data_IF_563828397318
#
_entry.id   IF_563828397318
#
_cell.length_a   1.000
_cell.length_b   1.000
_cell.length_c   1.000
_cell.angle_alpha   90.00
_cell.angle_beta   90.00
_cell.angle_gamma   90.00
#
_symmetry.space_group_name_H-M   'P 1'
#
loop_
_entity.id
_entity.type
_entity.pdbx_description
1 polymer ?
#
# COMPACT_ATOMS: atom_id res chain seq x y z
N UNK A 1 -12.98 13.27 16.80
CA UNK A 1 -11.78 13.48 18.03
C UNK A 1 -10.70 14.70 17.08
N UNK A 2 -10.49 15.66 17.83
CA UNK A 2 -8.88 16.40 17.34
C UNK A 2 -7.86 15.72 16.72
N UNK A 3 -7.32 16.64 15.59
CA UNK A 3 -6.39 16.26 14.64
C UNK A 3 -5.35 14.97 15.83
N UNK A 4 -4.78 13.70 15.14
CA UNK A 4 -3.80 13.12 16.41
C UNK A 4 -4.39 12.71 17.16
N UNK A 5 -5.53 12.41 17.78
CA UNK A 5 -6.31 11.98 18.76
C UNK A 5 -7.29 10.64 18.26
N UNK A 6 -6.97 9.80 19.13
CA UNK A 6 -7.69 8.83 19.57
C UNK A 6 -8.47 8.22 20.35
N UNK A 7 -9.79 7.88 20.68
CA UNK A 7 -10.52 7.51 21.50
C UNK A 7 -10.46 5.84 21.52
N UNK A 8 -10.23 5.08 23.14
CA UNK A 8 -10.27 3.56 23.10
C UNK A 8 -10.93 3.73 24.37
N UNK A 9 -11.50 1.86 24.67
CA UNK A 9 -11.93 1.22 25.75
C UNK A 9 -11.18 0.34 26.71
N UNK A 10 -10.67 0.44 27.72
CA UNK A 10 -10.67 0.06 28.45
C UNK A 10 -11.51 -0.38 29.82
N UNK A 11 -11.82 -1.73 29.77
CA UNK A 11 -12.69 -2.70 30.61
C UNK A 11 -13.54 -1.56 30.36
N UNK A 12 -14.75 -1.07 29.79
CA UNK A 12 -15.60 -0.33 29.54
C UNK A 12 -15.97 1.24 29.90
N UNK A 13 -14.39 1.75 29.59
CA UNK A 13 -13.86 3.10 30.32
C UNK A 13 -13.50 3.59 29.12
N UNK A 14 -13.82 4.75 28.73
CA UNK A 14 -13.29 5.53 27.72
C UNK A 14 -11.77 6.36 27.99
N UNK A 15 -10.78 6.26 27.34
CA UNK A 15 -9.91 6.81 27.69
C UNK A 15 -8.83 7.24 26.21
N UNK A 16 -8.39 8.26 26.05
CA UNK A 16 -8.29 9.77 24.78
C UNK A 16 -6.60 8.98 24.77
N UNK A 17 -5.64 8.82 23.77
CA UNK A 17 -4.23 8.40 23.11
C UNK A 17 -4.11 9.50 22.50
N UNK A 18 -3.17 9.96 22.37
CA UNK A 18 -2.17 11.11 21.99
C UNK A 18 -1.32 11.00 21.07
N UNK A 19 -1.58 10.80 19.77
CA UNK A 19 -0.28 9.85 19.25
C UNK A 19 0.38 10.85 18.70
N UNK A 20 0.80 11.78 19.39
CA UNK A 20 1.66 13.65 18.89
C UNK A 20 2.52 13.20 20.04
N UNK A 21 2.08 12.98 21.32
CA UNK A 21 2.84 13.52 22.64
C UNK A 21 3.29 11.98 23.07
N UNK A 22 2.90 10.99 22.33
CA UNK A 22 3.00 9.39 22.64
C UNK A 22 2.32 9.37 24.04
N UNK A 23 0.79 10.08 24.51
CA UNK A 23 0.24 9.76 25.87
C UNK A 23 -0.81 9.42 26.12
N UNK A 24 -1.26 9.51 26.91
CA UNK A 24 -2.70 8.85 27.52
C UNK A 24 -3.07 9.29 28.51
N UNK A 25 -4.46 9.82 28.40
CA UNK A 25 -5.59 10.46 29.67
C UNK A 25 -6.86 9.78 29.00
N UNK A 26 -7.27 10.07 30.58
CA UNK A 26 -8.91 10.24 30.87
C UNK A 26 -9.96 11.36 30.61
N UNK A 27 -8.95 12.42 30.13
CA UNK A 27 -9.39 14.20 29.71
C UNK A 27 -10.05 14.05 28.47
N UNK A 28 -10.95 14.04 28.04
CA UNK A 28 -11.27 14.39 26.67
C UNK A 28 -10.81 15.52 26.27
N UNK A 29 -9.95 15.28 25.25
CA UNK A 29 -9.46 16.70 24.45
C UNK A 29 -10.40 17.54 23.99
N UNK A 30 -11.33 17.50 23.03
CA UNK A 30 -12.74 18.40 23.08
C UNK A 30 -13.36 19.29 24.15
N UNK A 31 -13.53 20.35 23.59
CA UNK A 31 -13.51 21.29 24.64
C UNK A 31 -14.69 21.44 25.88
N UNK A 32 -15.75 20.24 25.01
CA UNK A 32 -17.19 20.23 25.64
C UNK A 32 -17.23 19.07 26.96
N UNK A 33 -16.13 18.42 27.00
CA UNK A 33 -15.91 17.60 28.70
C UNK A 33 -15.21 17.65 29.87
N UNK A 34 -16.13 18.37 30.69
CA UNK A 34 -15.62 18.06 32.41
C UNK A 34 -15.48 16.56 32.87
N UNK A 35 -14.16 16.36 33.06
CA UNK A 35 -13.52 14.89 33.44
C UNK A 35 -14.32 15.13 34.98
N UNK A 36 -14.88 13.57 35.14
CA UNK A 36 -14.53 12.92 36.53
C UNK A 36 -12.53 12.86 37.16
N UNK A 37 -12.52 13.38 38.37
CA UNK A 37 -11.51 12.95 38.50
C UNK A 37 -11.15 11.77 38.83
N UNK A 38 -10.95 10.40 37.77
CA UNK A 38 -10.43 8.97 38.02
C UNK A 38 -9.68 8.88 39.00
N UNK A 39 -9.57 8.08 40.04
CA UNK A 39 -8.51 7.48 40.55
C UNK A 39 -7.09 6.50 39.86
N UNK A 40 -7.58 5.61 39.36
CA UNK A 40 -7.43 5.10 38.59
C UNK A 40 -5.87 5.53 37.46
N UNK A 41 -4.90 4.98 36.80
CA UNK A 41 -4.14 5.70 35.81
C UNK A 41 -4.61 4.85 34.57
N UNK A 42 -4.61 6.24 33.40
CA UNK A 42 -5.19 5.37 32.10
C UNK A 42 -3.98 4.31 31.77
N UNK A 43 -4.22 3.52 30.64
CA UNK A 43 -3.49 2.38 30.02
C UNK A 43 -2.22 3.16 29.92
N UNK A 44 -0.88 2.97 29.40
CA UNK A 44 0.10 3.31 29.14
C UNK A 44 0.03 2.79 27.66
N UNK A 45 0.84 4.16 26.51
CA UNK A 45 0.74 4.41 25.02
C UNK A 45 1.81 3.00 24.92
N UNK A 46 0.87 2.46 24.08
CA UNK A 46 1.87 1.01 23.65
C UNK A 46 2.02 1.58 22.42
N UNK A 47 3.54 0.82 22.03
CA UNK A 47 3.36 1.02 20.48
C UNK A 47 3.68 -0.09 19.42
N UNK A 48 2.53 0.15 18.51
CA UNK A 48 2.24 -1.07 18.10
C UNK A 48 2.51 -0.41 16.78
N UNK A 49 2.41 -1.30 14.98
CA UNK A 49 2.68 -0.68 14.07
C UNK A 49 1.68 0.35 13.36
N UNK A 50 0.20 0.27 13.78
CA UNK A 50 -0.99 1.52 13.83
C UNK A 50 -0.71 2.42 14.51
N UNK A 51 0.01 2.07 15.92
CA UNK A 51 0.02 3.19 16.79
C UNK A 51 1.14 4.76 16.14
N UNK A 52 2.24 4.12 15.61
CA UNK A 52 3.10 4.30 14.82
C UNK A 52 2.63 5.12 13.45
N UNK A 53 1.80 4.68 13.08
CA UNK A 53 1.58 4.88 11.57
C UNK A 53 0.58 6.25 12.16
N UNK A 54 -0.22 6.08 13.13
CA UNK A 54 -0.91 7.22 13.55
C UNK A 54 0.19 8.45 14.18
N UNK A 55 0.80 8.29 15.02
CA UNK A 55 2.40 9.14 15.62
C UNK A 55 2.51 9.71 14.00
N UNK A 56 2.88 9.27 12.72
CA UNK A 56 3.71 9.51 11.79
C UNK A 56 2.64 10.83 11.14
N UNK A 57 1.54 10.06 10.60
CA UNK A 57 0.51 10.86 10.38
C UNK A 57 -0.07 11.85 11.05
N UNK A 58 0.37 11.90 12.49
CA UNK A 58 -0.20 13.37 13.54
C UNK A 58 0.79 14.36 13.26
N UNK A 59 2.23 13.96 12.97
CA UNK A 59 3.36 14.38 12.59
C UNK A 59 3.23 15.22 11.10
N UNK A 60 2.75 14.25 10.33
CA UNK A 60 2.84 15.11 8.53
C UNK A 60 1.93 16.39 8.84
N UNK A 61 0.68 16.40 9.18
CA UNK A 61 -0.28 17.37 9.35
C UNK A 61 -0.37 18.40 10.56
N UNK A 62 0.55 18.21 10.85
CA UNK A 62 1.22 19.68 12.53
C UNK A 62 1.12 20.84 11.77
N UNK A 63 1.48 20.61 10.33
CA UNK A 63 2.33 21.86 9.88
C UNK A 63 1.04 21.75 8.47
N UNK A 64 0.08 21.21 8.51
CA UNK A 64 -1.03 21.50 7.12
C UNK A 64 -0.78 22.68 6.58
N UNK A 65 -0.24 22.46 5.50
CA UNK A 65 -0.75 24.16 5.01
C UNK A 65 -2.30 24.68 5.09
N UNK A 66 -2.47 25.66 5.23
CA UNK A 66 -3.51 26.25 5.07
C UNK A 66 -4.49 26.37 3.48
N UNK A 67 -5.61 26.52 3.94
CA UNK A 67 -6.30 26.38 2.36
C UNK A 67 -6.90 25.12 1.56
N UNK A 68 -7.71 25.24 0.87
CA UNK A 68 -8.46 23.96 0.19
C UNK A 68 -7.60 23.63 -1.14
N UNK A 69 -7.14 22.29 -1.33
CA UNK A 69 -6.97 21.48 -2.77
C UNK A 69 -8.52 21.12 -3.61
N UNK A 70 -8.52 21.58 -4.29
CA UNK A 70 -9.68 21.50 -5.70
C UNK A 70 -9.30 20.28 -6.12
N UNK A 71 -10.19 19.25 -6.88
CA UNK A 71 -9.77 18.03 -7.53
C UNK A 71 -11.05 18.40 -8.51
N UNK A 72 -11.13 18.77 -9.36
CA UNK A 72 -11.85 18.37 -10.65
C UNK A 72 -12.21 17.28 -11.51
N UNK A 73 -12.52 15.75 -11.52
CA UNK A 73 -12.12 14.98 -12.39
C UNK A 73 -13.19 14.42 -12.98
N UNK A 74 -13.26 13.64 -14.23
CA UNK A 74 -14.78 13.04 -14.88
C UNK A 74 -13.89 11.63 -14.70
N UNK A 75 -15.35 10.64 -14.23
CA UNK A 75 -14.79 9.62 -14.28
C UNK A 75 -14.38 8.35 -15.85
N UNK A 76 -14.94 9.34 -16.65
CA UNK A 76 -14.29 8.58 -18.14
C UNK A 76 -13.04 8.87 -18.55
N UNK A 77 -12.41 10.19 -17.82
CA UNK A 77 -10.73 10.33 -17.91
C UNK A 77 -10.28 10.29 -16.80
N UNK A 78 -10.19 9.89 -15.69
CA UNK A 78 -9.87 9.58 -14.33
C UNK A 78 -8.34 9.84 -14.20
N UNK A 79 -7.70 8.79 -15.39
CA UNK A 79 -6.78 8.59 -15.25
C UNK A 79 -5.87 10.24 -16.05
N UNK A 80 -6.19 10.56 -16.91
CA UNK A 80 -5.85 11.67 -17.39
C UNK A 80 -5.89 12.94 -16.64
N UNK A 81 -7.49 13.40 -16.75
CA UNK A 81 -7.39 14.26 -15.12
C UNK A 81 -6.55 14.16 -14.06
N UNK A 82 -6.23 13.34 -13.72
CA UNK A 82 -5.46 13.01 -12.18
C UNK A 82 -4.11 13.13 -12.51
N UNK A 83 -3.67 12.54 -14.14
CA UNK A 83 -2.35 12.68 -14.48
C UNK A 83 -1.66 13.81 -14.42
N UNK A 84 -2.63 15.32 -15.15
CA UNK A 84 -2.44 16.66 -15.44
C UNK A 84 -2.72 17.37 -13.80
N UNK A 85 -3.62 16.91 -12.91
CA UNK A 85 -3.83 17.43 -11.00
C UNK A 85 -2.55 17.40 -10.95
N UNK A 86 -1.85 15.74 -11.18
CA UNK A 86 -0.81 15.18 -10.29
C UNK A 86 0.38 16.26 -10.58
N UNK A 87 0.69 15.97 -12.30
CA UNK A 87 1.50 16.59 -12.45
C UNK A 87 2.11 18.27 -12.59
N UNK A 88 1.05 18.72 -12.41
CA UNK A 88 0.96 20.31 -12.51
C UNK A 88 0.74 20.94 -11.06
N UNK A 89 0.25 20.25 -10.25
CA UNK A 89 0.50 21.00 -8.67
C UNK A 89 1.82 21.00 -8.30
N UNK A 90 2.21 21.67 -7.20
CA UNK A 90 3.36 22.16 -6.73
C UNK A 90 3.27 20.76 -5.27
N UNK A 91 4.24 20.28 -4.86
CA UNK A 91 4.30 19.75 -3.81
C UNK A 91 3.48 20.15 -2.39
N UNK A 92 3.87 21.31 -2.36
CA UNK A 92 3.16 21.91 -0.96
C UNK A 92 1.69 22.26 -1.35
N UNK A 93 0.97 22.08 -2.26
CA UNK A 93 -0.70 22.38 -2.35
C UNK A 93 -0.86 21.09 -1.95
N UNK A 94 -0.38 20.37 -2.56
CA UNK A 94 -0.89 18.56 -2.84
C UNK A 94 -0.93 18.19 -1.09
N UNK A 95 -0.55 18.99 -0.20
CA UNK A 95 -0.29 18.71 1.58
C UNK A 95 -1.84 19.88 2.13
N UNK A 96 -2.66 20.48 1.25
CA UNK A 96 -3.68 21.26 1.34
C UNK A 96 -4.74 20.27 1.56
N UNK A 97 -5.95 20.19 2.52
CA UNK A 97 -7.46 19.83 2.80
C UNK A 97 -7.80 19.33 1.43
N UNK A 98 -8.23 18.25 1.07
CA UNK A 98 -8.57 17.95 -0.28
C UNK A 98 -9.84 17.91 -0.35
N UNK A 99 -10.63 18.31 -1.47
CA UNK A 99 -11.89 18.35 -1.96
C UNK A 99 -12.04 18.02 -3.55
N UNK A 100 -12.83 17.10 -3.29
CA UNK A 100 -13.12 16.44 -4.50
C UNK A 100 -14.34 16.88 -5.32
N UNK A 101 -14.45 16.96 -6.85
CA UNK A 101 -15.63 16.78 -6.89
C UNK A 101 -15.58 16.04 -8.67
N UNK A 102 -17.01 15.19 -8.79
CA UNK A 102 -16.78 14.75 -10.17
C UNK A 102 -17.73 15.08 -11.08
N UNK A 103 -17.23 15.62 -12.57
CA UNK A 103 -17.98 16.20 -13.16
C UNK A 103 -19.42 15.62 -13.57
N UNK A 104 -20.30 16.09 -13.09
CA UNK A 104 -21.81 15.95 -13.23
C UNK A 104 -22.45 15.34 -12.24
N UNK A 105 -21.83 15.71 -11.00
CA UNK A 105 -22.19 14.65 -9.56
C UNK A 105 -22.30 15.67 -8.56
N UNK A 106 -23.96 15.69 -7.90
CA UNK A 106 -23.51 16.69 -7.05
C UNK A 106 -23.36 16.11 -6.22
N UNK A 107 -22.37 16.11 -5.32
CA UNK A 107 -21.51 15.53 -4.26
C UNK A 107 -20.95 16.64 -3.19
N UNK A 108 -21.13 16.59 -1.73
CA UNK A 108 -20.97 17.17 -0.62
C UNK A 108 -19.86 16.48 -0.18
N UNK A 109 -18.55 16.89 -0.44
CA UNK A 109 -17.24 16.22 0.23
C UNK A 109 -17.45 15.70 1.96
N UNK A 110 -17.94 15.06 2.48
CA UNK A 110 -17.59 14.42 3.45
C UNK A 110 -16.78 13.71 3.89
N UNK A 111 -15.86 13.79 3.30
CA UNK A 111 -14.62 12.42 3.04
C UNK A 111 -14.83 11.27 2.13
N UNK A 112 -16.11 11.13 1.69
CA UNK A 112 -16.51 9.60 1.08
C UNK A 112 -15.87 9.58 -0.71
N UNK A 113 -15.86 10.92 -1.04
CA UNK A 113 -15.61 11.44 -2.28
C UNK A 113 -14.00 11.38 -2.71
N UNK A 114 -13.44 11.76 -1.56
CA UNK A 114 -11.65 11.47 -1.59
C UNK A 114 -11.08 9.99 -1.34
N UNK A 115 -12.11 9.80 -0.64
CA UNK A 115 -11.83 7.99 -0.66
C UNK A 115 -12.04 7.22 -1.86
N UNK A 116 -12.99 7.41 -2.75
CA UNK A 116 -13.36 6.95 -3.91
C UNK A 116 -12.77 7.49 -5.05
N UNK A 117 -12.07 8.73 -5.24
CA UNK A 117 -10.87 9.14 -5.91
C UNK A 117 -9.59 7.85 -5.68
N UNK A 118 -9.28 7.94 -4.44
CA UNK A 118 -8.07 7.41 -4.56
C UNK A 118 -8.14 5.93 -4.74
N UNK A 119 -9.45 5.28 -4.56
CA UNK A 119 -10.14 3.85 -4.94
C UNK A 119 -9.85 3.88 -6.44
N UNK A 120 -11.15 4.54 -7.30
CA UNK A 120 -10.83 4.34 -8.16
C UNK A 120 -9.17 4.25 -9.40
N UNK A 121 -8.67 5.67 -9.05
CA UNK A 121 -7.76 6.15 -9.48
C UNK A 121 -6.51 5.12 -9.39
N UNK A 122 -6.68 4.17 -8.14
CA UNK A 122 -5.41 3.40 -7.90
C UNK A 122 -5.73 1.77 -8.59
N UNK A 123 -6.56 1.63 -9.38
CA UNK A 123 -6.87 1.07 -10.20
C UNK A 123 -6.87 0.89 -11.94
N UNK A 124 -6.98 2.14 -11.88
CA UNK A 124 -6.06 2.67 -13.51
C UNK A 124 -4.87 2.65 -13.34
N UNK A 125 -4.06 2.61 -12.44
CA UNK A 125 -2.78 2.27 -12.74
C UNK A 125 -2.71 1.15 -12.48
N UNK A 126 -2.94 -0.11 -12.81
CA UNK A 126 -3.13 -1.23 -12.86
C UNK A 126 -3.57 -1.99 -13.53
N UNK A 127 -4.64 -0.79 -14.65
CA UNK A 127 -5.06 -1.57 -16.10
C UNK A 127 -3.74 -2.32 -17.26
N UNK A 128 -3.66 -2.87 -17.75
CA UNK A 128 -2.97 -3.55 -18.44
C UNK A 128 -2.77 -2.67 -19.60
N UNK A 129 -3.63 -1.75 -20.24
CA UNK A 129 -3.45 -1.02 -21.25
C UNK A 129 -2.42 0.18 -20.63
N UNK A 130 -2.22 0.43 -19.51
CA UNK A 130 -1.18 1.39 -19.57
C UNK A 130 0.20 1.23 -19.01
N UNK A 131 0.36 -0.68 -19.21
CA UNK A 131 1.66 -1.12 -18.90
C UNK A 131 2.57 -0.45 -18.20
N UNK A 132 2.33 -0.23 -16.62
CA UNK A 132 2.92 0.03 -15.83
C UNK A 132 3.11 -0.90 -14.46
N UNK A 133 2.26 -2.04 -14.58
CA UNK A 133 2.15 -2.58 -13.46
C UNK A 133 1.99 -4.11 -14.43
N UNK A 134 2.37 -5.19 -13.77
CA UNK A 134 2.07 -7.10 -14.37
C UNK A 134 1.58 -7.37 -12.98
N UNK A 135 0.56 -8.40 -12.80
CA UNK A 135 -0.10 -9.24 -11.84
C UNK A 135 1.18 -10.53 -11.76
N UNK A 136 1.11 -10.86 -10.17
CA UNK A 136 1.66 -11.94 -10.30
C UNK A 136 0.87 -13.50 -10.73
N UNK A 137 1.92 -14.72 -11.02
CA UNK A 137 1.26 -15.53 -11.15
C UNK A 137 0.01 -16.12 -10.44
N UNK A 138 -0.11 -15.82 -8.97
CA UNK A 138 -0.48 -16.10 -7.90
C UNK A 138 -1.84 -15.24 -8.14
N UNK A 139 -1.80 -13.89 -8.85
CA UNK A 139 -2.73 -13.05 -8.95
C UNK A 139 -2.81 -11.94 -7.55
N UNK A 140 -2.01 -12.44 -6.28
CA UNK A 140 -2.21 -11.52 -5.40
C UNK A 140 -1.47 -10.00 -5.22
N UNK A 141 -0.55 -10.12 -5.99
CA UNK A 141 0.27 -9.12 -6.07
C UNK A 141 0.82 -8.04 -7.33
N UNK A 142 0.79 -6.67 -7.34
CA UNK A 142 1.80 -6.71 -8.72
C UNK A 142 3.13 -6.74 -8.90
N UNK A 143 3.74 -5.97 -9.63
CA UNK A 143 5.17 -6.01 -9.75
C UNK A 143 5.11 -4.99 -11.14
N UNK A 144 6.01 -3.87 -10.71
CA UNK A 144 6.85 -2.85 -11.85
C UNK A 144 7.04 -3.85 -13.20
N UNK A 145 6.27 -3.79 -14.55
CA UNK A 145 7.06 -4.07 -15.52
C UNK A 145 8.15 -3.61 -16.13
N UNK A 146 8.55 -4.84 -16.87
CA UNK A 146 10.26 -4.29 -17.32
C UNK A 146 10.08 -3.84 -18.82
N UNK A 147 8.74 -3.88 -19.10
CA UNK A 147 8.69 -3.28 -20.55
C UNK A 147 8.25 -1.93 -21.10
N UNK A 148 8.09 -1.01 -19.91
CA UNK A 148 7.42 0.37 -19.69
C UNK A 148 8.77 1.25 -19.66
N UNK A 149 8.94 1.92 -20.78
CA UNK A 149 9.68 3.27 -20.82
C UNK A 149 9.13 4.75 -20.28
N UNK A 150 7.79 4.77 -19.90
CA UNK A 150 6.81 5.80 -19.39
C UNK A 150 6.99 6.31 -17.78
N UNK A 151 8.31 6.66 -17.27
CA UNK A 151 8.96 7.41 -16.78
C UNK A 151 8.06 8.56 -15.88
N UNK A 152 7.52 9.29 -16.71
CA UNK A 152 6.66 10.27 -15.88
C UNK A 152 5.27 9.78 -15.87
N UNK A 153 4.58 8.60 -16.05
CA UNK A 153 3.31 7.86 -14.99
C UNK A 153 4.08 6.95 -14.08
N UNK A 154 5.33 6.61 -14.08
CA UNK A 154 5.69 5.88 -13.45
C UNK A 154 5.72 7.33 -11.72
N UNK A 155 6.39 8.33 -12.10
CA UNK A 155 6.25 9.14 -11.74
C UNK A 155 4.93 9.72 -10.71
N UNK A 156 4.35 10.09 -11.97
CA UNK A 156 2.67 10.28 -11.12
C UNK A 156 2.40 8.57 -10.42
N UNK A 157 2.11 7.82 -10.59
CA UNK A 157 2.38 7.07 -9.74
C UNK A 157 2.78 7.15 -8.07
N UNK A 158 4.33 7.45 -8.29
CA UNK A 158 5.17 7.98 -7.21
C UNK A 158 4.18 9.06 -5.94
N UNK A 159 3.74 10.04 -6.85
CA UNK A 159 3.19 10.95 -6.22
C UNK A 159 1.66 10.74 -5.76
N UNK A 160 0.98 10.10 -7.05
CA UNK A 160 -0.32 10.06 -6.11
C UNK A 160 -0.05 8.48 -4.71
N UNK A 161 0.95 7.89 -4.90
CA UNK A 161 1.37 6.89 -3.35
C UNK A 161 1.88 8.17 -2.22
N UNK A 162 2.75 8.91 -2.44
CA UNK A 162 2.90 9.48 -1.38
C UNK A 162 1.20 10.11 -0.74
N UNK A 163 0.51 10.53 -1.94
CA UNK A 163 -0.81 11.44 -1.49
C UNK A 163 -1.58 11.03 -0.94
N UNK A 164 -1.95 9.50 -1.04
CA UNK A 164 -2.50 8.55 -0.39
C UNK A 164 -2.07 8.49 1.03
N UNK A 165 -0.80 8.67 1.32
CA UNK A 165 -0.53 8.51 2.59
C UNK A 165 -0.12 9.59 3.36
N UNK A 166 0.19 10.79 2.28
CA UNK A 166 -0.14 11.85 3.57
C UNK A 166 -2.03 11.83 4.11
N UNK A 167 -3.06 11.99 2.76
CA UNK A 167 -4.30 11.98 2.98
C UNK A 167 -4.58 11.21 3.92
N UNK A 168 -4.55 9.60 4.30
CA UNK A 168 -4.54 8.79 4.67
C UNK A 168 -5.66 7.75 4.21
N UNK A 169 -5.63 7.82 2.82
CA UNK A 169 -6.76 7.14 1.75
C UNK A 169 -5.82 6.34 1.27
N UNK A 170 -6.66 4.86 1.55
CA UNK A 170 -6.41 3.34 1.00
C UNK A 170 -6.32 3.41 -0.35
N UNK A 171 -4.88 2.71 -0.83
CA UNK A 171 -5.09 1.99 -2.56
C UNK A 171 -5.86 0.73 -2.28
N UNK A 172 -6.58 0.10 -3.41
CA UNK A 172 -6.43 -1.03 -3.76
C UNK A 172 -5.61 -1.87 -3.98
N UNK A 173 -4.98 -1.73 -5.46
CA UNK A 173 -3.59 -2.89 -5.44
C UNK A 173 -2.53 -2.77 -4.00
N UNK A 174 -2.34 -4.47 -4.41
CA UNK A 174 -1.07 -4.28 -3.27
C UNK A 174 -0.08 -4.97 -4.04
N UNK A 175 1.25 -4.33 -3.79
CA UNK A 175 2.65 -4.84 -4.32
C UNK A 175 2.98 -5.66 -3.45
N UNK A 176 4.49 -6.71 -3.93
CA UNK A 176 5.53 -7.35 -3.25
C UNK A 176 6.48 -6.13 -2.03
N UNK A 177 6.35 -7.39 -1.40
CA UNK A 177 7.65 -6.56 -0.19
C UNK A 177 8.81 -5.93 -0.55
N UNK A 178 9.19 -6.52 -1.72
CA UNK A 178 10.46 -5.72 -2.70
C UNK A 178 10.07 -3.85 -3.13
N UNK A 179 9.00 -3.56 -3.03
CA UNK A 179 8.64 -2.46 -3.73
C UNK A 179 8.46 -2.01 -2.81
N UNK A 180 8.01 -2.29 -1.64
CA UNK A 180 8.07 -1.32 -0.28
C UNK A 180 9.49 -1.11 0.43
N UNK A 181 10.23 -2.03 0.12
CA UNK A 181 11.82 -2.06 0.42
C UNK A 181 12.05 -1.09 0.06
N UNK A 182 11.71 -0.90 -1.86
CA UNK A 182 12.60 0.35 -2.23
C UNK A 182 12.41 1.82 -2.02
N UNK A 183 11.16 1.95 -1.63
CA UNK A 183 10.41 3.19 -1.01
C UNK A 183 10.80 3.59 0.21
N UNK A 184 11.17 2.42 1.28
CA UNK A 184 11.82 2.94 2.02
C UNK A 184 13.44 3.07 2.28
N UNK A 185 14.23 3.11 1.08
CA UNK A 185 15.68 2.90 0.53
C UNK A 185 16.57 1.89 1.45
N UNK A 186 15.47 0.67 1.75
CA UNK A 186 16.00 -0.65 2.05
C UNK A 186 16.94 -1.42 1.19
N UNK A 187 17.96 -2.14 1.55
CA UNK A 187 19.24 -2.67 1.15
C UNK A 187 18.41 -3.97 0.47
N UNK A 188 18.32 -4.83 -0.60
CA UNK A 188 17.92 -5.82 -0.93
C UNK A 188 18.74 -6.84 -0.94
N UNK A 189 18.40 -7.95 0.06
CA UNK A 189 19.42 -9.06 -0.17
C UNK A 189 18.28 -10.31 -0.97
N UNK A 190 19.59 -11.55 -1.07
CA UNK A 190 19.09 -12.49 -1.69
C UNK A 190 17.99 -13.62 -1.28
N UNK A 191 17.59 -12.98 0.35
CA UNK A 191 16.32 -13.86 0.34
C UNK A 191 14.74 -12.92 0.05
N UNK A 192 15.07 -11.91 -0.87
CA UNK A 192 13.66 -10.81 -1.35
C UNK A 192 13.38 -11.35 -2.13
N UNK A 193 14.15 -12.03 -3.39
CA UNK A 193 14.11 -12.93 -4.41
C UNK A 193 12.92 -13.16 -4.32
N UNK A 194 12.30 -14.17 -3.03
CA UNK A 194 11.09 -15.32 -2.98
C UNK A 194 9.98 -14.03 -3.36
N UNK A 195 9.72 -13.08 -3.26
CA UNK A 195 8.55 -11.74 -3.39
C UNK A 195 8.72 -11.47 -4.85
N UNK A 196 9.99 -11.57 -5.34
CA UNK A 196 9.82 -11.77 -6.91
C UNK A 196 9.55 -12.92 -7.95
N UNK A 197 10.13 -13.56 -7.56
CA UNK A 197 10.05 -14.79 -7.92
C UNK A 197 10.52 -16.27 -6.99
N UNK A 198 9.26 -16.99 -6.66
CA UNK A 198 9.40 -17.94 -6.15
C UNK A 198 10.32 -18.91 -6.07
N UNK A 199 10.01 -19.27 -7.51
CA UNK A 199 10.49 -20.65 -8.28
C UNK A 199 12.22 -19.93 -8.75
N UNK A 200 12.48 -18.78 -8.97
CA UNK A 200 13.77 -18.62 -9.38
C UNK A 200 14.59 -18.81 -7.65
N UNK A 201 13.73 -18.38 -6.50
CA UNK A 201 14.47 -17.86 -5.12
C UNK A 201 14.74 -19.79 -4.79
N UNK A 202 13.92 -20.49 -5.23
CA UNK A 202 14.05 -22.27 -4.41
C UNK A 202 15.62 -22.73 -5.28
N UNK A 203 15.32 -22.52 -6.61
CA UNK A 203 16.21 -22.94 -7.22
C UNK A 203 17.30 -22.36 -7.17
N UNK A 204 18.00 -21.14 -7.24
CA UNK A 204 19.12 -20.11 -6.53
C UNK A 204 19.45 -20.50 -4.68
N UNK A 205 18.13 -21.01 -4.29
CA UNK A 205 18.59 -21.31 -2.37
C UNK A 205 19.32 -22.78 -2.84
N UNK A 206 19.28 -23.66 -3.76
CA UNK A 206 20.07 -24.91 -3.90
C UNK A 206 21.26 -24.94 -4.87
N UNK A 207 21.51 -23.57 -5.45
CA UNK A 207 22.40 -23.65 -5.66
C UNK A 207 23.20 -22.63 -4.24
N UNK A 208 22.61 -21.96 -4.15
CA UNK A 208 23.95 -21.48 -3.01
C UNK A 208 23.93 -22.15 -1.63
N UNK A 209 23.14 -23.05 -1.18
CA UNK A 209 23.61 -24.15 -0.12
C UNK A 209 24.35 -25.55 -0.47
N UNK A 210 24.13 -25.62 -1.78
CA UNK A 210 24.96 -26.76 -2.21
C UNK A 210 26.68 -26.77 -2.00
N UNK A 211 27.27 -27.98 -1.98
CA UNK A 211 28.96 -27.90 -1.04
C UNK A 211 29.68 -27.94 -2.80
N UNK A 212 29.02 -28.64 -3.32
CA UNK A 212 29.52 -29.35 -5.31
C UNK A 212 28.09 -29.13 -6.03
N UNK A 213 28.40 -28.00 -7.23
CA UNK A 213 27.67 -27.71 -8.25
C UNK A 213 28.45 -27.84 -9.31
N UNK A 214 29.88 -28.28 -9.83
CA UNK A 214 30.81 -28.58 -10.77
C UNK A 214 30.03 -29.17 -11.48
N UNK A 215 29.28 -30.11 -11.42
CA UNK A 215 28.54 -31.17 -12.47
C UNK A 215 27.61 -30.97 -12.96
N UNK A 216 26.77 -29.57 -12.65
CA UNK A 216 25.63 -28.97 -12.73
C UNK A 216 25.05 -28.96 -13.68
N UNK A 217 26.24 -28.56 -14.70
CA UNK A 217 26.39 -27.77 -16.20
C UNK A 217 25.66 -26.40 -16.33
N UNK A 218 25.69 -25.43 -15.12
CA UNK A 218 25.38 -24.19 -15.57
C UNK A 218 26.24 -23.57 -15.79
N UNK A 219 26.10 -22.32 -16.56
CA UNK A 219 26.70 -21.24 -17.32
C UNK A 219 25.91 -19.77 -16.50
N UNK A 220 26.89 -18.85 -17.17
CA UNK A 220 26.43 -17.70 -16.18
C UNK A 220 25.24 -17.20 -17.83
N UNK A 221 24.30 -17.98 -17.26
CA UNK A 221 22.79 -16.97 -17.91
C UNK A 221 21.64 -17.29 -17.19
N UNK A 222 20.47 -16.75 -17.71
CA UNK A 222 19.15 -17.35 -16.76
C UNK A 222 18.58 -17.52 -18.65
N UNK A 223 17.03 -18.17 -17.88
CA UNK A 223 15.97 -18.69 -18.74
C UNK A 223 14.81 -18.11 -18.12
N UNK A 224 14.03 -16.93 -19.16
CA UNK A 224 13.30 -15.99 -19.04
C UNK A 224 11.83 -17.05 -19.35
N UNK A 225 10.87 -16.33 -18.83
CA UNK A 225 9.90 -16.44 -19.87
C UNK A 225 8.85 -15.30 -19.99
N UNK A 226 8.66 -14.73 -21.53
CA UNK A 226 8.26 -13.72 -22.03
C UNK A 226 6.74 -13.60 -21.45
N UNK A 227 5.72 -12.61 -21.30
CA UNK A 227 4.28 -12.75 -20.99
C UNK A 227 3.61 -13.55 -22.47
N UNK A 228 4.31 -13.34 -23.37
CA UNK A 228 3.70 -14.76 -24.13
C UNK A 228 4.05 -15.91 -24.51
N UNK A 229 4.37 -16.16 -23.69
CA UNK A 229 5.31 -17.38 -22.93
C UNK A 229 6.82 -18.16 -24.08
N UNK A 230 7.30 -17.18 -24.78
CA UNK A 230 8.61 -16.98 -25.12
C UNK A 230 9.46 -17.61 -24.22
N UNK A 231 9.86 -18.43 -24.69
CA UNK A 231 11.41 -18.65 -23.41
C UNK A 231 12.61 -18.01 -24.44
N UNK A 232 13.30 -16.79 -23.56
CA UNK A 232 14.38 -15.90 -23.37
C UNK A 232 15.48 -16.76 -22.48
N UNK A 233 16.74 -16.65 -23.63
CA UNK A 233 18.02 -17.11 -22.56
C UNK A 233 18.56 -15.67 -22.40
N UNK A 234 18.87 -15.24 -21.22
CA UNK A 234 19.65 -14.04 -21.79
C UNK A 234 21.02 -14.51 -20.40
N UNK A 235 22.16 -13.38 -20.95
CA UNK A 235 23.24 -14.14 -20.74
C UNK A 235 23.91 -12.57 -19.65
N UNK A 236 23.97 -13.59 -18.07
CA UNK A 236 24.24 -12.45 -17.35
C UNK A 236 25.65 -11.24 -16.77
N UNK A 237 26.60 -12.00 -18.09
CA UNK A 237 28.02 -10.91 -17.90
C UNK A 237 28.49 -11.37 -19.65
N UNK A 238 28.87 -10.53 -20.05
CA UNK A 238 29.94 -10.83 -21.76
C UNK A 238 30.45 -12.21 -21.65
N UNK A 239 29.56 -12.88 -22.97
CA UNK A 239 30.17 -14.67 -22.60
C UNK A 239 29.97 -15.52 -22.00
N UNK A 240 29.00 -14.66 -21.21
CA UNK A 240 28.35 -15.73 -19.61
C UNK A 240 27.72 -17.20 -20.36
N UNK A 241 27.40 -17.45 -21.90
CA UNK A 241 27.09 -18.34 -21.90
C UNK A 241 27.76 -19.60 -22.28
N UNK A 242 29.06 -19.45 -22.29
CA UNK A 242 30.48 -20.45 -22.50
C UNK A 242 31.09 -20.30 -20.86
N UNK A 243 30.57 -19.54 -20.39
CA UNK A 243 31.35 -19.68 -18.89
C UNK A 243 30.80 -20.23 -17.59
N UNK A 244 31.18 -21.48 -17.33
CA UNK A 244 31.08 -22.51 -16.49
C UNK A 244 30.73 -22.14 -14.79
N UNK A 245 29.58 -22.04 -14.58
CA UNK A 245 29.54 -22.13 -12.93
C UNK A 245 29.86 -22.97 -12.25
N UNK A 246 31.20 -23.22 -11.37
CA UNK A 246 32.07 -23.74 -10.43
C UNK A 246 31.63 -23.03 -9.05
N UNK A 247 31.95 -23.87 -8.18
CA UNK A 247 31.94 -23.59 -6.84
C UNK A 247 32.96 -22.26 -6.46
N UNK A 248 34.12 -22.01 -7.46
CA UNK A 248 34.77 -20.84 -7.03
C UNK A 248 34.16 -19.65 -7.15
N UNK A 249 33.21 -19.66 -8.51
CA UNK A 249 32.29 -18.43 -9.56
C UNK A 249 31.20 -18.32 -8.44
N UNK A 250 30.21 -19.58 -7.71
CA UNK A 250 29.34 -19.66 -7.44
C UNK A 250 28.51 -18.41 -6.96
N UNK A 251 29.30 -17.35 -6.14
CA UNK A 251 28.38 -16.50 -5.69
C UNK A 251 28.92 -15.08 -6.05
N UNK A 252 29.26 -15.36 -7.97
CA UNK A 252 29.65 -14.07 -8.55
C UNK A 252 28.34 -14.17 -9.65
N UNK A 253 28.10 -15.52 -9.65
CA UNK A 253 26.64 -16.10 -10.30
C UNK A 253 25.55 -15.45 -9.80
N UNK A 254 25.38 -15.47 -8.29
CA UNK A 254 24.04 -15.21 -7.63
C UNK A 254 24.10 -13.99 -7.67
N UNK A 255 25.23 -13.20 -7.05
CA UNK A 255 25.31 -11.89 -7.18
C UNK A 255 24.68 -11.31 -8.47
N UNK A 256 24.98 -11.84 -9.55
CA UNK A 256 24.38 -11.57 -10.89
C UNK A 256 23.03 -11.92 -11.20
N UNK A 257 22.78 -12.84 -10.48
CA UNK A 257 20.97 -13.08 -10.67
C UNK A 257 20.69 -12.06 -9.74
N UNK A 258 20.94 -11.68 -8.75
CA UNK A 258 20.29 -10.26 -8.03
C UNK A 258 19.78 -9.26 -8.68
N UNK A 259 21.08 -8.72 -9.42
CA UNK A 259 20.93 -7.80 -10.18
C UNK A 259 20.49 -7.57 -11.39
N UNK A 260 20.17 -8.80 -11.47
CA UNK A 260 19.48 -9.12 -12.97
C UNK A 260 17.64 -8.91 -12.32
N UNK A 261 17.04 -9.35 -11.51
CA UNK A 261 16.17 -9.62 -10.72
C UNK A 261 16.08 -8.50 -10.64
N UNK A 262 16.94 -7.35 -9.93
CA UNK A 262 16.44 -6.30 -8.69
C UNK A 262 16.56 -4.76 -9.49
N UNK A 263 17.67 -4.94 -10.52
CA UNK A 263 18.11 -3.35 -11.11
C UNK A 263 17.02 -3.54 -12.64
N UNK A 264 16.48 -4.56 -13.22
CA UNK A 264 15.62 -4.36 -14.52
C UNK A 264 14.88 -3.55 -14.36
N UNK A 265 14.19 -2.93 -13.12
CA UNK A 265 13.23 -2.00 -12.99
C UNK A 265 13.65 -0.76 -12.33
N UNK A 266 14.53 -0.64 -12.27
CA UNK A 266 15.48 0.62 -11.26
C UNK A 266 15.01 2.04 -11.81
N UNK A 267 15.04 2.06 -13.07
CA UNK A 267 14.43 3.45 -13.94
C UNK A 267 13.46 3.51 -13.22
N UNK A 268 12.23 2.97 -13.38
CA UNK A 268 11.26 2.79 -13.30
C UNK A 268 10.60 3.01 -11.55
N UNK A 269 11.25 2.15 -10.79
CA UNK A 269 11.30 2.40 -9.81
C UNK A 269 12.01 3.81 -8.92
N UNK A 270 13.43 4.21 -9.52
CA UNK A 270 13.76 5.75 -9.17
C UNK A 270 12.47 6.39 -9.60
N UNK A 271 11.44 6.56 -10.88
CA UNK A 271 10.73 7.41 -10.99
C UNK A 271 9.42 7.80 -9.94
N UNK A 272 8.67 6.37 -9.76
CA UNK A 272 8.06 5.99 -8.53
C UNK A 272 8.83 6.75 -7.14
N UNK A 273 10.14 6.60 -6.82
CA UNK A 273 10.42 7.45 -5.00
C UNK A 273 10.68 9.04 -5.49
N UNK A 274 11.40 9.35 -6.66
CA UNK A 274 11.04 10.76 -7.20
C UNK A 274 9.72 11.87 -6.81
N UNK A 275 8.63 11.28 -7.23
CA UNK A 275 7.42 11.44 -7.10
C UNK A 275 6.95 11.49 -5.55
N UNK A 276 7.63 9.97 -4.91
CA UNK A 276 6.88 9.97 -3.47
C UNK A 276 7.61 10.58 -2.69
N UNK A 277 8.83 10.75 -3.04
CA UNK A 277 10.07 12.03 -1.86
C UNK A 277 9.44 13.00 -2.28
N UNK A 278 8.90 14.01 -3.75
CA UNK A 278 8.46 14.63 -3.46
C UNK A 278 7.51 15.41 -2.71
N UNK A 279 6.98 14.81 -2.01
CA UNK A 279 5.60 14.97 -0.93
C UNK A 279 6.40 14.86 0.71
N UNK A 280 6.54 13.30 1.10
CA UNK A 280 7.02 12.62 1.86
C UNK A 280 8.17 12.63 1.68
N UNK A 281 9.29 12.58 2.12
CA UNK A 281 11.05 12.53 2.24
C UNK A 281 10.87 11.60 2.53
N UNK A 282 12.48 10.65 1.95
CA UNK A 282 13.06 9.29 2.56
C UNK A 282 13.08 9.59 4.29
N UNK A 283 13.61 10.45 4.92
CA UNK A 283 13.76 10.68 6.17
C UNK A 283 12.62 10.51 7.06
N UNK A 284 11.37 10.91 6.42
CA UNK A 284 10.53 10.82 7.49
C UNK A 284 9.65 9.10 7.31
N UNK A 285 10.36 8.60 6.51
CA UNK A 285 9.42 7.48 6.28
C UNK A 285 10.30 6.09 6.32
N UNK A 286 11.90 6.18 6.07
CA UNK A 286 12.52 5.06 6.22
C UNK A 286 12.35 4.20 7.76
N UNK A 287 12.12 4.77 8.66
CA UNK A 287 12.43 4.09 9.98
C UNK A 287 10.61 3.03 9.74
N UNK A 288 9.84 2.94 8.76
CA UNK A 288 9.12 1.91 8.82
C UNK A 288 9.84 0.40 8.18
N UNK A 289 8.75 -0.42 8.62
CA UNK A 289 9.49 -1.65 8.04
C UNK A 289 7.99 -2.02 6.41
N UNK A 290 8.84 -2.97 5.62
CA UNK A 290 7.78 -2.60 4.46
C UNK A 290 6.42 -3.68 4.70
N UNK A 291 6.32 -3.81 6.02
CA UNK A 291 4.65 -4.63 6.04
C UNK A 291 4.00 -3.81 6.70
N UNK A 292 4.59 -2.95 7.61
CA UNK A 292 4.00 -1.41 8.07
C UNK A 292 3.57 -0.46 6.83
N UNK A 293 4.52 -0.09 5.83
CA UNK A 293 4.28 0.68 4.63
C UNK A 293 2.96 0.12 3.90
N UNK A 294 3.02 -1.24 3.96
CA UNK A 294 2.05 -1.86 3.51
C UNK A 294 0.40 -1.64 3.96
N UNK A 295 0.74 -1.88 5.60
CA UNK A 295 -0.35 -1.29 6.04
C UNK A 295 -0.58 -0.17 5.81
N UNK A 296 -0.12 0.73 6.14
CA UNK A 296 -0.38 1.97 6.18
C UNK A 296 -1.00 2.39 4.46
N UNK A 297 -0.67 1.48 3.51
CA UNK A 297 -1.49 1.73 1.76
C UNK A 297 -2.80 1.30 1.96
N UNK A 298 -2.49 -0.18 2.37
CA UNK A 298 -3.52 -0.63 1.96
C UNK A 298 -4.64 -1.42 2.72
N UNK A 299 -4.14 -1.13 3.95
CA UNK A 299 -4.98 -1.05 5.68
C UNK A 299 -5.05 -2.53 6.21
N UNK A 300 -5.88 -3.31 6.89
CA UNK A 300 -5.86 -4.56 6.62
C UNK A 300 -6.92 -5.29 6.45
N UNK A 301 -7.04 -6.33 6.04
CA UNK A 301 -7.57 -7.14 4.91
C UNK A 301 -8.47 -8.45 5.58
N UNK A 302 -7.70 -8.96 6.86
CA UNK A 302 -8.74 -9.54 7.21
C UNK A 302 -9.24 -9.05 8.94
N UNK A 303 -10.69 -8.89 8.53
CA UNK A 303 -11.95 -7.90 8.95
C UNK A 303 -12.26 -9.30 10.46
N UNK A 304 -11.52 -9.19 11.42
CA UNK A 304 -12.72 -9.52 12.61
C UNK A 304 -13.84 -9.21 12.98
N UNK A 305 -14.71 -10.24 12.51
CA UNK A 305 -16.27 -10.02 12.63
C UNK A 305 -16.55 -9.63 13.84
N UNK A 306 -15.56 -10.33 15.27
CA UNK A 306 -16.33 -10.16 16.50
C UNK A 306 -15.78 -8.68 17.11
N UNK A 307 -14.82 -8.20 16.26
CA UNK A 307 -14.35 -6.68 16.50
C UNK A 307 -15.38 -5.53 15.95
N UNK A 308 -16.03 -6.07 14.81
CA UNK A 308 -17.03 -5.11 13.50
C UNK A 308 -18.40 -5.46 14.45
N UNK A 309 -18.46 -6.45 14.96
CA UNK A 309 -20.01 -6.29 15.87
C UNK A 309 -20.00 -5.48 16.65
N UNK A 310 -18.94 -5.51 17.61
CA UNK A 310 -18.80 -4.82 18.92
C UNK A 310 -18.64 -3.50 18.47
N UNK A 311 -17.97 -2.96 17.53
CA UNK A 311 -17.80 -1.49 17.25
C UNK A 311 -19.08 -1.20 16.28
N UNK A 312 -19.87 -1.83 16.23
CA UNK A 312 -20.91 -1.08 15.20
C UNK A 312 -21.79 -0.08 15.96
N UNK A 313 -22.12 0.57 15.75
CA UNK A 313 -23.35 1.24 16.55
C UNK A 313 -24.86 1.74 15.09
N UNK A 314 -25.82 0.93 16.13
CA UNK A 314 -27.28 1.04 15.14
C UNK A 314 -28.21 2.37 15.72
N UNK A 315 -28.57 2.94 14.28
CA UNK A 315 -29.39 3.59 14.18
C UNK A 315 -30.42 3.45 15.12
N UNK A 316 -31.64 4.91 15.43
CA UNK A 316 -32.90 4.50 15.98
C UNK A 316 -33.74 3.91 15.40
N UNK A 317 -34.12 2.51 16.45
CA UNK A 317 -35.13 1.83 15.83
C UNK A 317 -34.51 0.39 14.83
N UNK A 318 -33.04 0.30 14.87
CA UNK A 318 -32.74 -0.66 14.65
C UNK A 318 -31.65 -1.35 15.34
N UNK A 319 -31.66 -2.70 15.86
CA UNK A 319 -30.64 -3.33 16.79
C UNK A 319 -29.77 -4.48 15.75
N UNK A 320 -29.20 -5.58 16.57
CA UNK A 320 -28.70 -6.56 16.05
C UNK A 320 -29.49 -7.81 15.73
N UNK A 321 -30.90 -7.47 16.00
CA UNK A 321 -31.87 -8.64 15.86
C UNK A 321 -32.46 -8.32 15.03
N UNK A 322 -32.57 -6.69 14.52
CA UNK A 322 -33.86 -6.69 13.09
C UNK A 322 -33.06 -6.82 11.97
N UNK A 323 -34.65 -7.84 11.34
CA UNK A 323 -34.15 -8.34 10.08
C UNK A 323 -33.21 -7.42 9.08
N UNK A 324 -32.22 -7.58 9.07
CA UNK A 324 -32.13 -6.95 7.13
C UNK A 324 -30.83 -5.85 8.27
N UNK A 325 -30.38 -5.98 9.66
CA UNK A 325 -29.38 -5.61 10.10
C UNK A 325 -28.06 -6.27 9.76
N UNK A 326 -26.44 -5.36 10.19
CA UNK A 326 -25.15 -5.83 10.02
C UNK A 326 -25.66 -7.47 10.40
N UNK A 327 -25.84 -8.21 10.78
CA UNK A 327 -25.43 -9.30 11.86
C UNK A 327 -26.17 -10.38 10.63
N UNK A 328 -27.69 -10.13 10.74
CA UNK A 328 -28.33 -10.75 9.52
C UNK A 328 -28.46 -10.71 8.07
N UNK A 329 -27.82 -9.95 7.48
CA UNK A 329 -27.04 -10.04 6.23
C UNK A 329 -25.91 -10.41 6.35
N UNK A 330 -24.78 -10.59 7.20
CA UNK A 330 -23.51 -11.22 6.73
C UNK A 330 -23.84 -12.77 7.20
N UNK A 331 -24.31 -13.63 8.29
CA UNK A 331 -24.64 -14.32 9.03
C UNK A 331 -26.04 -14.99 8.99
N UNK A 332 -26.99 -15.61 7.96
CA UNK A 332 -27.91 -16.25 8.22
C UNK A 332 -28.23 -17.57 8.33
N UNK A 333 -28.34 -17.62 9.66
CA UNK A 333 -28.50 -19.24 10.25
C UNK A 333 -29.36 -20.39 9.68
N UNK A 334 -29.58 -20.44 8.66
CA UNK A 334 -30.47 -20.66 7.39
C UNK A 334 -29.87 -20.79 6.23
N UNK A 335 -29.83 -22.41 5.23
CA UNK A 335 -29.04 -22.61 4.36
C UNK A 335 -30.05 -22.39 3.07
N UNK A 336 -29.41 -21.38 2.48
CA UNK A 336 -30.33 -21.31 0.82
C UNK A 336 -28.88 -20.57 0.17
N UNK A 337 -29.00 -21.65 -1.35
CA UNK A 337 -27.71 -21.43 -2.02
C UNK A 337 -27.77 -19.85 -3.02
N UNK A 338 -27.13 -18.81 -2.73
CA UNK A 338 -27.07 -17.69 -3.39
C UNK A 338 -25.60 -17.41 -3.77
N UNK A 339 -25.20 -17.37 -5.28
CA UNK A 339 -24.26 -16.62 -5.98
C UNK A 339 -24.09 -15.11 -5.82
N UNK A 340 -23.08 -14.49 -5.53
CA UNK A 340 -22.24 -13.36 -5.35
C UNK A 340 -22.52 -12.48 -4.26
N UNK A 341 -21.51 -12.34 -3.24
CA UNK A 341 -21.30 -11.17 -2.30
C UNK A 341 -19.63 -11.10 -2.47
N UNK A 342 -19.00 -10.40 -3.75
CA UNK A 342 -18.10 -9.95 -3.14
C UNK A 342 -17.96 -8.41 -2.67
N UNK A 343 -16.73 -7.69 -2.34
CA UNK A 343 -16.73 -6.45 -1.24
C UNK A 343 -17.63 -5.51 -1.62
N UNK A 344 -18.55 -4.74 -0.66
CA UNK A 344 -18.92 -3.01 -1.21
C UNK A 344 -17.74 -2.32 -1.88
N UNK A 345 -17.60 -2.43 -3.46
CA UNK A 345 -17.70 -1.47 -4.47
C UNK A 345 -18.09 -0.65 -4.06
N UNK A 346 -18.45 0.45 -3.57
CA UNK A 346 -19.41 1.41 -4.33
C UNK A 346 -20.22 1.53 -5.45
N UNK A 347 -21.50 0.90 -5.81
CA UNK A 347 -22.59 0.27 -7.32
C UNK A 347 -22.56 1.91 -7.54
N UNK A 348 -21.42 2.54 -8.23
CA UNK A 348 -21.31 3.13 -9.66
C UNK A 348 -20.06 2.54 -10.44
N UNK A 349 -20.38 1.59 -11.22
CA UNK A 349 -19.14 1.38 -12.35
C UNK A 349 -18.39 2.48 -12.44
N UNK A 350 -16.97 2.51 -12.39
CA UNK A 350 -16.21 3.18 -13.13
C UNK A 350 -15.61 2.46 -14.49
N UNK A 351 -17.39 2.43 -15.40
CA UNK A 351 -17.25 2.23 -16.39
C UNK A 351 -17.18 3.07 -17.53
#
# INVERSE_FOLDING_TARGET
>A
MPFGWEMAMDKGQAYFIDHLHQKTTWKDPRPVNTPKKLKNKPPKYEVTPYSKIQAFLAKLHKNQDEGQLEIVVSRENLFVDGYAFFKDSEPSLLKRRLFVKFEKEDGLDYGGMSRELVLCLSQEFVKPERHLFVRSQDGYVFHITRNSDNMDHFNYFGRFLAFSVYHNKLITPRFNLVFYKHLLGKQLVFEDLKYIDGDAFNSFTKIKESNDINSWALNFEITEKNEDGAVKTVELKPGGSDLNVTNENKQEFLNLVMEYHFYNTKAQMEAIKTGFYGLISLEAIQHFDPEELELMLNGITDIDVNDLKANTEYGEGISEFTPGSFPSFFFPSYSIPFRRLFPNIPRRNCE
#
